data_IF_162382938407
#
_entry.id   IF_162382938407
#
_cell.length_a   1.000
_cell.length_b   1.000
_cell.length_c   1.000
_cell.angle_alpha   90.00
_cell.angle_beta   90.00
_cell.angle_gamma   90.00
#
_symmetry.space_group_name_H-M   'P 1'
#
loop_
_entity.id
_entity.type
_entity.pdbx_description
1 polymer ?
#
# COMPACT_ATOMS: atom_id res chain seq x y z
N UNK A 1 -24.91 0.86 -2.20
CA UNK A 1 -24.68 -0.82 -3.12
C UNK A 1 -23.85 -1.21 -2.35
N UNK A 2 -24.17 -2.91 -2.17
CA UNK A 2 -23.60 -3.53 -0.94
C UNK A 2 -23.25 -5.03 -2.62
N UNK A 3 -21.90 -4.98 -3.07
CA UNK A 3 -21.18 -6.21 -3.57
C UNK A 3 -20.65 -7.15 -2.33
N UNK A 4 -20.97 -7.87 -2.27
CA UNK A 4 -20.29 -8.76 -0.70
C UNK A 4 -20.23 -10.58 -1.04
N UNK A 5 -19.31 -10.98 -0.23
CA UNK A 5 -19.03 -12.39 -0.72
C UNK A 5 -18.97 -13.56 -1.77
N UNK A 6 -18.72 -12.61 -3.21
CA UNK A 6 -18.58 -13.06 -4.56
C UNK A 6 -17.25 -13.27 -4.58
N UNK A 7 -17.23 -14.35 -5.82
CA UNK A 7 -15.95 -15.07 -6.32
C UNK A 7 -15.37 -14.17 -7.39
N UNK A 8 -14.56 -13.60 -8.11
CA UNK A 8 -14.45 -13.05 -9.69
C UNK A 8 -12.39 -13.84 -9.63
N UNK A 9 -13.15 -14.75 -10.39
CA UNK A 9 -11.88 -15.88 -10.90
C UNK A 9 -10.84 -16.11 -12.28
N UNK A 10 -10.41 -15.70 -12.53
CA UNK A 10 -9.89 -16.70 -13.49
C UNK A 10 -10.06 -15.21 -15.08
N UNK A 11 -10.28 -14.03 -14.80
CA UNK A 11 -10.72 -12.63 -15.06
C UNK A 11 -9.55 -11.82 -16.06
N UNK A 12 -9.85 -12.14 -17.13
CA UNK A 12 -8.38 -11.40 -18.37
C UNK A 12 -8.23 -10.20 -18.09
N UNK A 13 -8.99 -9.32 -17.10
CA UNK A 13 -8.53 -7.59 -17.23
C UNK A 13 -9.05 -7.12 -16.19
N UNK A 14 -10.04 -7.21 -15.74
CA UNK A 14 -10.25 -6.64 -14.51
C UNK A 14 -11.41 -7.36 -13.71
N UNK A 15 -11.21 -7.85 -12.67
CA UNK A 15 -12.67 -8.17 -11.20
C UNK A 15 -13.64 -7.66 -11.41
N UNK A 16 -13.36 -6.49 -10.64
CA UNK A 16 -14.93 -6.14 -10.39
C UNK A 16 -13.91 -4.63 -10.97
N UNK A 17 -14.79 -3.81 -11.88
CA UNK A 17 -15.11 -2.46 -12.54
C UNK A 17 -16.07 -1.21 -11.74
N UNK A 18 -15.90 0.02 -11.82
CA UNK A 18 -17.15 0.87 -12.21
C UNK A 18 -16.77 2.60 -11.78
N UNK A 19 -17.91 2.92 -12.54
CA UNK A 19 -17.29 4.49 -12.70
C UNK A 19 -18.33 5.03 -12.26
N UNK A 20 -18.16 6.03 -11.03
CA UNK A 20 -19.59 7.04 -10.53
C UNK A 20 -19.91 6.73 -9.27
N UNK A 21 -19.12 5.57 -8.13
CA UNK A 21 -19.60 4.44 -7.71
C UNK A 21 -20.09 5.00 -6.33
N UNK A 22 -21.01 5.40 -5.84
CA UNK A 22 -21.12 6.17 -4.52
C UNK A 22 -22.26 5.42 -3.63
N UNK A 23 -22.09 5.55 -1.93
CA UNK A 23 -23.04 5.03 -1.05
C UNK A 23 -22.41 3.40 -1.11
N UNK A 24 -21.30 2.79 -1.65
CA UNK A 24 -20.90 1.64 -1.90
C UNK A 24 -20.61 0.80 -0.43
N UNK A 25 -20.62 -0.52 -0.08
CA UNK A 25 -19.71 -1.09 0.41
C UNK A 25 -19.53 -2.35 -0.40
N UNK A 26 -18.32 -2.56 -0.40
CA UNK A 26 -17.59 -3.85 -1.17
C UNK A 26 -17.00 -4.60 -0.35
N UNK A 27 -17.24 -6.08 0.22
CA UNK A 27 -17.41 -6.58 1.25
C UNK A 27 -16.56 -7.96 1.35
N UNK A 28 -15.64 -8.76 1.35
CA UNK A 28 -15.53 -10.42 1.98
C UNK A 28 -15.58 -10.87 0.22
N UNK A 29 -14.90 -10.26 -0.51
CA UNK A 29 -15.29 -11.05 -2.06
C UNK A 29 -13.55 -11.52 -2.03
N UNK A 30 -13.63 -12.72 -2.78
CA UNK A 30 -12.24 -13.36 -3.31
C UNK A 30 -12.20 -12.99 -4.72
N UNK A 31 -11.12 -11.78 -4.71
CA UNK A 31 -11.00 -12.02 -6.59
C UNK A 31 -9.42 -12.00 -6.30
N UNK A 32 -8.85 -13.20 -7.46
CA UNK A 32 -8.01 -14.04 -8.19
C UNK A 32 -7.62 -14.50 -9.34
N UNK A 33 -6.44 -14.64 -10.32
CA UNK A 33 -6.21 -15.10 -11.25
C UNK A 33 -6.32 -14.14 -11.94
N UNK A 34 -6.02 -12.94 -11.88
CA UNK A 34 -6.95 -11.76 -12.82
C UNK A 34 -5.92 -11.11 -13.63
N UNK A 35 -5.98 -10.44 -14.62
CA UNK A 35 -5.26 -9.34 -15.74
C UNK A 35 -4.22 -10.27 -16.81
N UNK A 36 -4.64 -11.53 -16.41
CA UNK A 36 -3.55 -12.55 -17.43
C UNK A 36 -3.92 -12.22 -18.92
N UNK A 37 -4.51 -11.68 -19.89
CA UNK A 37 -4.45 -11.29 -20.55
C UNK A 37 -3.46 -9.94 -21.16
N UNK A 38 -2.32 -9.49 -20.53
CA UNK A 38 -1.37 -8.86 -20.99
C UNK A 38 -2.11 -7.44 -21.38
N UNK A 39 -2.98 -6.83 -21.23
CA UNK A 39 -3.53 -6.11 -22.32
C UNK A 39 -3.04 -4.72 -21.34
N UNK A 40 -3.44 -3.17 -21.76
CA UNK A 40 -2.55 -2.17 -21.61
C UNK A 40 -2.71 -1.98 -19.68
N UNK A 41 -1.62 -1.97 -19.13
CA UNK A 41 -1.96 -1.94 -17.49
C UNK A 41 -2.31 -0.74 -17.31
N UNK A 42 -2.02 0.37 -18.37
CA UNK A 42 -2.30 1.75 -17.29
C UNK A 42 -3.41 1.99 -17.66
N UNK A 43 -4.58 1.32 -17.92
CA UNK A 43 -5.81 1.68 -18.27
C UNK A 43 -6.93 1.61 -17.81
N UNK A 44 -7.20 -0.29 -17.63
CA UNK A 44 -8.02 -1.31 -17.34
C UNK A 44 -8.04 -2.19 -16.27
N UNK A 45 -7.07 -2.62 -15.92
CA UNK A 45 -6.13 -3.24 -15.67
C UNK A 45 -6.27 -3.05 -14.01
N UNK A 46 -6.76 -4.31 -13.03
CA UNK A 46 -7.37 -4.44 -11.39
C UNK A 46 -7.73 -5.66 -10.87
N UNK A 47 -7.40 -5.62 -9.81
CA UNK A 47 -8.16 -6.46 -8.56
C UNK A 47 -9.67 -6.13 -9.01
N UNK A 48 -9.29 -4.79 -8.50
CA UNK A 48 -10.81 -3.68 -8.10
C UNK A 48 -10.77 -2.94 -8.96
N UNK A 49 -11.08 -2.16 -9.85
CA UNK A 49 -10.73 -0.34 -10.30
C UNK A 49 -12.55 0.25 -10.21
N UNK A 50 -11.77 1.41 -9.32
CA UNK A 50 -13.35 1.93 -9.20
C UNK A 50 -12.94 3.66 -10.12
N UNK A 51 -13.60 4.20 -10.24
CA UNK A 51 -13.72 5.83 -10.53
C UNK A 51 -14.83 6.27 -10.03
N UNK A 52 -14.59 7.79 -9.37
CA UNK A 52 -15.26 9.08 -8.98
C UNK A 52 -16.12 8.04 -7.91
N UNK A 53 -15.16 7.88 -7.24
CA UNK A 53 -16.07 7.19 -6.05
C UNK A 53 -16.09 8.07 -4.82
N UNK A 54 -17.33 8.07 -4.06
CA UNK A 54 -17.75 8.79 -3.07
C UNK A 54 -18.40 8.38 -2.04
N UNK A 55 -18.24 8.58 -0.46
CA UNK A 55 -18.36 7.24 0.46
C UNK A 55 -18.36 5.98 0.43
N UNK A 56 -17.49 5.47 0.08
CA UNK A 56 -17.18 4.10 -0.12
C UNK A 56 -15.88 3.44 0.54
N UNK A 57 -16.85 1.83 0.82
CA UNK A 57 -16.13 1.17 1.50
C UNK A 57 -15.65 -0.76 1.07
N UNK A 58 -14.49 -0.14 1.00
CA UNK A 58 -13.85 -1.44 0.59
C UNK A 58 -12.85 -2.43 1.58
N UNK A 59 -13.56 -3.66 2.12
CA UNK A 59 -13.03 -4.42 3.06
C UNK A 59 -13.21 -5.38 3.35
N UNK A 60 -11.91 -6.02 3.96
CA UNK A 60 -12.25 -8.15 4.05
C UNK A 60 -12.66 -8.46 3.09
N UNK A 61 -11.82 -7.85 1.73
CA UNK A 61 -11.40 -8.77 0.29
C UNK A 61 -10.63 -8.96 0.53
N UNK A 62 -10.06 -10.50 0.15
CA UNK A 62 -8.90 -11.12 -0.89
C UNK A 62 -8.36 -11.06 -1.77
N UNK A 63 -7.54 -10.36 -2.37
CA UNK A 63 -7.24 -9.83 -3.71
C UNK A 63 -5.75 -10.70 -4.24
N UNK A 64 -5.65 -11.58 -4.75
CA UNK A 64 -4.56 -12.11 -4.63
C UNK A 64 -4.10 -12.78 -6.48
N UNK A 65 -2.73 -13.58 -6.68
CA UNK A 65 -2.50 -14.06 -7.93
C UNK A 65 -2.80 -13.38 -9.19
N UNK A 66 -2.58 -11.79 -8.75
CA UNK A 66 -2.55 -10.94 -10.27
C UNK A 66 -1.51 -11.11 -10.89
N UNK A 67 -1.49 -11.08 -12.46
CA UNK A 67 -0.66 -10.59 -13.50
C UNK A 67 -0.82 -9.66 -14.13
N UNK A 68 -0.11 -8.45 -13.79
CA UNK A 68 -0.52 -6.92 -14.99
C UNK A 68 -2.00 -6.36 -14.65
N UNK A 69 -1.88 -6.59 -13.19
CA UNK A 69 -3.08 -5.65 -12.92
C UNK A 69 -2.54 -5.51 -11.42
N UNK A 70 -3.34 -4.26 -10.66
CA UNK A 70 -3.12 -3.47 -9.59
C UNK A 70 -4.61 -4.19 -8.75
N UNK A 71 -3.55 -4.81 -7.50
CA UNK A 71 -4.93 -5.18 -6.82
C UNK A 71 -6.49 -4.15 -6.44
N UNK A 72 -5.57 -3.28 -5.88
CA UNK A 72 -7.10 -2.16 -5.76
C UNK A 72 -7.01 -0.77 -6.76
N UNK A 73 -7.28 -0.64 -7.68
CA UNK A 73 -7.56 0.91 -8.48
C UNK A 73 -8.36 2.39 -8.52
N UNK A 74 -8.07 3.10 -7.22
CA UNK A 74 -8.82 4.03 -6.99
C UNK A 74 -8.29 5.22 -8.07
N UNK A 75 -9.11 4.94 -9.49
CA UNK A 75 -8.88 6.65 -10.16
C UNK A 75 -9.69 7.56 -10.32
N UNK A 76 -8.95 8.22 -10.61
CA UNK A 76 -9.61 9.64 -11.12
C UNK A 76 -10.85 10.20 -9.55
N UNK A 77 -10.43 11.33 -8.76
CA UNK A 77 -11.40 12.51 -7.85
C UNK A 77 -12.29 11.24 -7.25
N UNK A 78 -11.39 10.41 -6.52
CA UNK A 78 -12.40 9.82 -5.59
C UNK A 78 -12.39 10.55 -3.94
N UNK A 79 -13.04 10.76 -3.20
CA UNK A 79 -13.67 11.22 -2.10
C UNK A 79 -13.87 10.32 -0.98
N UNK A 80 -13.68 10.43 0.24
CA UNK A 80 -14.02 9.71 1.42
C UNK A 80 -13.96 8.14 1.48
N UNK A 81 -13.12 7.45 0.66
CA UNK A 81 -13.13 6.57 0.36
C UNK A 81 -12.44 5.34 1.27
N UNK A 82 -12.85 4.57 2.24
CA UNK A 82 -12.21 3.83 2.73
C UNK A 82 -11.31 2.29 2.15
N UNK A 83 -10.23 2.25 2.35
CA UNK A 83 -10.19 1.06 2.08
C UNK A 83 -9.41 -0.10 3.35
N UNK A 84 -9.72 -0.65 3.89
CA UNK A 84 -9.69 -1.17 5.48
C UNK A 84 -9.30 -2.94 4.88
N UNK A 85 -8.65 -3.21 6.05
CA UNK A 85 -8.56 -4.79 6.31
C UNK A 85 -8.46 -5.71 5.40
N UNK A 86 -8.46 -5.02 3.97
CA UNK A 86 -8.12 -6.11 3.12
C UNK A 86 -6.52 -6.70 3.11
N UNK A 87 -6.46 -8.18 2.46
CA UNK A 87 -5.30 -8.79 2.54
C UNK A 87 -5.26 -9.15 0.51
N UNK A 88 -4.04 -8.44 0.38
CA UNK A 88 -3.55 -7.90 -1.31
C UNK A 88 -2.33 -8.55 -1.40
N UNK A 89 -2.02 -9.75 -1.94
CA UNK A 89 -0.85 -10.24 -2.57
C UNK A 89 -0.82 -10.80 -3.68
N UNK A 90 0.73 -11.54 -4.01
CA UNK A 90 0.82 -11.84 -5.41
C UNK A 90 0.74 -11.03 -6.81
N UNK A 91 1.08 -9.89 -6.38
CA UNK A 91 0.68 -9.02 -7.65
C UNK A 91 2.13 -8.48 -8.40
N UNK A 92 2.01 -9.38 -9.62
CA UNK A 92 3.08 -9.38 -10.41
C UNK A 92 2.83 -9.18 -11.42
N UNK A 93 4.23 -8.28 -11.87
CA UNK A 93 4.48 -7.69 -13.18
C UNK A 93 3.12 -6.27 -13.60
N UNK A 94 3.33 -5.95 -12.46
CA UNK A 94 2.24 -4.64 -12.00
C UNK A 94 3.15 -3.21 -12.36
N UNK A 95 1.95 -2.46 -12.69
CA UNK A 95 2.52 -0.84 -12.96
C UNK A 95 2.53 -0.03 -11.87
N UNK A 96 1.85 -0.41 -10.97
CA UNK A 96 1.66 0.35 -9.69
C UNK A 96 1.45 -0.41 -8.46
N UNK A 97 1.62 -1.55 -8.42
CA UNK A 97 1.10 -2.32 -7.24
C UNK A 97 -0.20 -3.06 -6.48
N UNK A 98 -0.12 -2.83 -5.32
CA UNK A 98 -0.95 -3.51 -4.43
C UNK A 98 -2.04 -2.58 -4.36
N UNK A 99 -1.94 -1.50 -3.88
CA UNK A 99 -2.92 -0.45 -4.20
C UNK A 99 -2.64 0.75 -4.51
N UNK A 100 -3.37 1.63 -5.63
CA UNK A 100 -3.02 2.61 -6.70
C UNK A 100 -4.26 3.47 -6.59
N UNK A 101 -3.79 4.88 -5.49
CA UNK A 101 -4.65 6.09 -5.36
C UNK A 101 -3.92 6.67 -6.50
N UNK A 102 -5.12 7.57 -7.44
CA UNK A 102 -4.59 8.02 -8.42
C UNK A 102 -5.85 9.33 -8.57
N UNK A 103 -5.07 10.24 -8.66
CA UNK A 103 -5.99 11.59 -9.05
C UNK A 103 -7.26 12.12 -8.39
N UNK A 104 -6.87 11.77 -7.03
CA UNK A 104 -7.64 11.85 -6.11
C UNK A 104 -7.41 12.76 -4.85
N UNK A 105 -8.40 13.48 -4.31
CA UNK A 105 -8.26 14.39 -3.21
C UNK A 105 -9.40 13.95 -2.21
N UNK A 106 -9.28 14.96 -1.00
CA UNK A 106 -9.82 15.10 0.20
C UNK A 106 -9.75 13.10 0.72
N UNK A 107 -9.54 13.33 2.02
CA UNK A 107 -10.11 12.27 3.15
C UNK A 107 -10.36 10.73 2.81
N UNK A 108 -9.71 10.63 1.78
CA UNK A 108 -8.88 8.96 1.32
C UNK A 108 -8.37 8.25 2.26
N UNK A 109 -8.53 6.81 2.84
CA UNK A 109 -8.13 6.21 4.22
C UNK A 109 -7.43 4.83 3.64
N UNK A 110 -6.33 4.72 3.86
CA UNK A 110 -5.91 3.30 2.95
C UNK A 110 -5.27 2.34 4.44
N UNK A 111 -6.02 1.20 5.04
CA UNK A 111 -5.99 1.23 6.29
C UNK A 111 -5.96 -0.09 7.04
N UNK A 112 -5.59 -0.81 7.96
CA UNK A 112 -5.47 -2.03 8.64
C UNK A 112 -5.14 -3.37 7.37
N UNK A 113 -4.57 -2.89 5.92
CA UNK A 113 -4.41 -3.91 5.05
C UNK A 113 -2.86 -4.49 5.22
N UNK A 114 -3.15 -5.92 4.82
CA UNK A 114 -1.94 -7.08 4.04
C UNK A 114 -1.47 -6.31 3.17
N UNK A 115 -0.39 -5.88 2.87
CA UNK A 115 -0.43 -5.75 0.96
C UNK A 115 1.33 -6.91 1.38
N UNK A 116 1.12 -8.08 -0.02
CA UNK A 116 2.36 -8.70 0.24
C UNK A 116 2.65 -9.09 -0.85
N UNK A 117 4.10 -9.08 -1.21
CA UNK A 117 4.73 -9.54 -2.45
C UNK A 117 3.98 -8.57 -4.03
N UNK A 118 4.79 -7.61 -3.95
CA UNK A 118 4.79 -6.79 -5.15
C UNK A 118 6.00 -6.82 -6.03
N UNK A 119 6.13 -7.28 -7.55
CA UNK A 119 7.16 -7.14 -8.35
C UNK A 119 6.51 -6.16 -9.07
N UNK A 120 7.76 -5.31 -10.02
CA UNK A 120 7.25 -4.69 -11.09
C UNK A 120 7.46 -5.91 -12.56
N UNK A 121 6.76 -5.03 -13.61
CA UNK A 121 6.53 -5.71 -15.07
C UNK A 121 8.58 -5.68 -15.35
N UNK A 122 8.78 -6.88 -16.23
CA UNK A 122 9.93 -7.31 -16.73
C UNK A 122 10.01 -6.51 -18.43
N UNK A 123 8.54 -6.08 -18.61
CA UNK A 123 8.88 -5.51 -19.89
C UNK A 123 8.43 -5.85 -21.06
N UNK A 124 7.47 -5.63 -21.86
CA UNK A 124 6.93 -5.66 -23.22
C UNK A 124 5.33 -5.60 -23.48
N UNK A 125 4.85 -5.30 -22.69
CA UNK A 125 3.59 -4.00 -23.31
C UNK A 125 4.41 -2.63 -22.98
N UNK A 126 3.46 -1.51 -24.41
CA UNK A 126 3.55 -0.63 -24.47
C UNK A 126 3.80 0.39 -22.83
N UNK A 127 3.33 -0.24 -22.17
CA UNK A 127 3.22 0.63 -20.70
C UNK A 127 4.17 -0.19 -19.51
N UNK A 128 5.21 -1.05 -19.87
CA UNK A 128 5.44 -2.00 -18.84
C UNK A 128 7.26 -1.31 -19.15
N UNK A 129 7.35 -0.70 -18.00
CA UNK A 129 8.88 0.11 -18.29
C UNK A 129 9.20 -0.40 -17.28
N UNK A 130 10.70 -0.64 -17.44
CA UNK A 130 11.28 -1.05 -16.47
C UNK A 130 11.67 -0.28 -15.28
N UNK A 131 11.93 -0.51 -13.65
CA UNK A 131 11.99 0.39 -12.75
C UNK A 131 10.79 1.31 -12.54
N UNK A 132 9.23 1.07 -13.05
CA UNK A 132 8.37 0.87 -12.80
C UNK A 132 6.99 -0.11 -12.17
N UNK A 133 6.78 0.28 -10.82
CA UNK A 133 6.04 -0.71 -10.09
C UNK A 133 7.05 -1.83 -9.25
N UNK A 134 6.18 -2.86 -8.88
CA UNK A 134 6.86 -3.26 -7.74
C UNK A 134 6.27 -2.64 -6.32
N UNK A 135 5.41 -2.16 -6.08
CA UNK A 135 5.04 -1.03 -5.13
C UNK A 135 3.79 -1.65 -4.30
N UNK A 136 4.00 -1.66 -3.29
CA UNK A 136 2.86 -1.88 -2.22
C UNK A 136 2.06 -0.77 -2.40
N UNK A 137 2.04 0.71 -2.06
CA UNK A 137 0.73 1.56 -1.92
C UNK A 137 1.53 2.24 -3.34
N UNK A 138 0.62 3.11 -4.10
CA UNK A 138 1.15 4.20 -4.82
C UNK A 138 -0.25 5.03 -4.90
N UNK A 139 0.36 6.29 -4.65
CA UNK A 139 -0.42 7.64 -4.72
C UNK A 139 0.14 8.49 -5.62
N UNK A 140 -0.68 8.66 -6.65
CA UNK A 140 -0.47 9.61 -7.77
C UNK A 140 -1.16 10.95 -7.55
N UNK A 141 -0.33 12.37 -7.76
CA UNK A 141 -1.56 13.08 -7.54
C UNK A 141 -2.40 13.40 -6.93
N UNK A 142 -2.53 12.77 -5.91
CA UNK A 142 -3.49 12.58 -4.84
C UNK A 142 -2.74 13.33 -3.53
N UNK A 143 -3.75 13.79 -2.29
CA UNK A 143 -3.32 14.56 -1.55
C UNK A 143 -4.31 14.32 -0.32
N UNK A 144 -4.16 14.45 1.23
CA UNK A 144 -5.23 14.25 1.91
C UNK A 144 -4.97 12.90 2.52
N UNK A 145 -4.58 12.01 1.77
CA UNK A 145 -4.97 10.69 2.26
C UNK A 145 -4.14 9.93 3.50
N UNK A 146 -4.55 9.45 3.98
CA UNK A 146 -3.99 8.71 5.44
C UNK A 146 -4.04 7.39 5.35
N UNK A 147 -2.72 7.05 5.60
CA UNK A 147 -2.44 5.92 4.63
C UNK A 147 -1.45 5.11 6.53
N UNK A 148 -2.32 4.11 7.12
CA UNK A 148 -2.73 3.74 8.10
C UNK A 148 -2.54 2.38 9.01
N UNK A 149 -1.50 1.96 9.81
CA UNK A 149 -1.69 0.09 10.65
C UNK A 149 -1.76 -0.31 9.09
N UNK A 150 -0.90 -0.39 8.08
CA UNK A 150 -0.42 -1.47 7.13
C UNK A 150 0.36 -2.55 7.43
N UNK A 151 0.49 -3.39 6.89
CA UNK A 151 1.40 -4.20 7.00
C UNK A 151 2.11 -4.66 5.27
N UNK A 152 3.20 -3.83 5.11
CA UNK A 152 3.34 -3.90 3.62
C UNK A 152 4.94 -4.38 3.52
N UNK A 153 4.84 -5.32 2.69
CA UNK A 153 5.86 -6.16 2.58
C UNK A 153 6.08 -7.19 1.39
N UNK A 154 7.84 -7.26 1.28
CA UNK A 154 8.14 -8.28 0.28
C UNK A 154 7.64 -7.49 -0.96
N UNK A 155 8.24 -6.18 -0.93
CA UNK A 155 8.23 -4.95 -2.07
C UNK A 155 9.11 -5.30 -3.25
N UNK A 156 9.63 -5.51 -4.20
CA UNK A 156 10.65 -5.28 -5.36
C UNK A 156 11.06 -3.92 -5.32
N UNK A 157 10.08 -2.52 -5.49
CA UNK A 157 10.79 -1.46 -4.80
C UNK A 157 10.06 -0.72 -3.40
N UNK A 158 9.17 0.31 -3.59
CA UNK A 158 9.23 1.08 -2.70
C UNK A 158 7.62 0.14 -1.94
N UNK A 159 7.67 0.30 -0.55
CA UNK A 159 6.60 -0.35 0.51
C UNK A 159 5.36 1.21 0.44
N UNK A 160 5.70 2.46 0.40
CA UNK A 160 5.07 3.11 -0.75
C UNK A 160 5.75 4.55 -1.08
N UNK A 161 4.96 4.38 -2.42
CA UNK A 161 5.53 5.48 -3.65
C UNK A 161 4.75 6.77 -3.97
N UNK A 162 5.07 7.74 -3.98
CA UNK A 162 4.46 9.08 -3.62
C UNK A 162 5.07 9.52 -5.08
N UNK A 163 4.16 10.56 -6.19
CA UNK A 163 4.48 10.39 -7.70
C UNK A 163 3.81 12.01 -7.61
N UNK A 164 4.29 12.64 -7.91
CA UNK A 164 3.26 14.49 -8.73
C UNK A 164 3.59 14.04 -10.33
N UNK A 165 2.42 14.06 -10.85
CA UNK A 165 2.10 14.15 -11.97
C UNK A 165 1.80 15.51 -12.70
N UNK A 166 2.60 15.89 -13.20
CA UNK A 166 3.78 17.18 -13.87
C UNK A 166 1.99 17.34 -15.06
N UNK A 167 1.84 18.40 -15.13
CA UNK A 167 0.51 19.24 -15.66
C UNK A 167 -0.62 18.86 -15.86
N UNK A 168 -0.78 17.60 -14.69
CA UNK A 168 -2.12 17.20 -14.44
C UNK A 168 -3.08 18.08 -13.43
N UNK A 169 -3.86 18.07 -14.04
CA UNK A 169 -5.46 19.12 -13.37
C UNK A 169 -6.26 18.42 -12.89
N UNK A 170 -6.93 17.84 -11.99
CA UNK A 170 -7.79 17.04 -11.07
C UNK A 170 -8.89 17.98 -10.69
N UNK A 171 -9.99 18.50 -10.63
CA UNK A 171 -10.80 19.07 -10.76
C UNK A 171 -10.11 20.72 -10.51
N UNK A 172 -10.28 21.62 -9.59
CA UNK A 172 -9.45 22.68 -9.44
C UNK A 172 -7.81 22.69 -9.08
N UNK A 173 -7.36 21.78 -8.82
CA UNK A 173 -6.20 21.10 -8.07
C UNK A 173 -5.05 20.56 -8.93
N UNK A 174 -3.47 20.94 -9.02
CA UNK A 174 -2.54 20.29 -9.96
C UNK A 174 -2.78 18.92 -9.22
N UNK A 175 -2.17 17.87 -10.18
CA UNK A 175 -1.60 17.00 -9.97
C UNK A 175 -0.10 16.53 -8.86
N UNK A 176 -0.20 17.22 -7.45
CA UNK A 176 0.65 17.11 -6.62
C UNK A 176 0.23 16.03 -5.08
N UNK A 177 1.12 15.57 -4.74
CA UNK A 177 0.88 14.86 -4.26
C UNK A 177 1.24 15.43 -2.47
N UNK A 178 0.20 16.30 -1.80
CA UNK A 178 0.39 16.56 -0.68
C UNK A 178 -0.23 16.53 0.69
N UNK A 179 0.31 16.68 1.57
CA UNK A 179 -0.57 16.76 2.74
C UNK A 179 -1.09 15.60 3.69
N UNK A 180 -0.39 14.18 2.60
CA UNK A 180 -0.78 12.74 3.25
C UNK A 180 -0.28 12.69 4.15
N UNK A 181 -0.32 11.54 5.32
CA UNK A 181 -0.04 11.27 6.59
C UNK A 181 0.81 9.33 6.33
N UNK A 182 1.64 9.43 6.93
CA UNK A 182 1.71 7.67 6.71
C UNK A 182 2.51 7.22 8.40
N UNK A 183 1.12 6.44 8.92
CA UNK A 183 1.43 6.49 9.97
C UNK A 183 1.10 5.28 10.92
N UNK A 184 1.56 4.21 11.82
CA UNK A 184 1.91 3.26 12.08
C UNK A 184 1.55 1.84 11.21
N UNK A 185 2.68 2.36 10.09
CA UNK A 185 2.78 1.19 8.88
C UNK A 185 3.66 0.20 9.53
N UNK A 186 3.54 -0.97 9.37
CA UNK A 186 4.88 -1.67 9.31
C UNK A 186 5.42 -2.36 7.93
N UNK A 187 6.89 -1.48 7.77
CA UNK A 187 7.55 -1.97 6.39
C UNK A 187 8.57 -3.00 6.44
N UNK A 188 7.89 -3.89 5.75
CA UNK A 188 8.99 -5.77 5.92
C UNK A 188 9.24 -5.60 4.64
N UNK A 189 11.19 -5.85 4.37
CA UNK A 189 11.89 -6.21 3.59
C UNK A 189 11.20 -5.30 2.03
N UNK A 190 11.24 -4.29 1.92
CA UNK A 190 10.66 -3.56 0.95
C UNK A 190 12.00 -3.22 0.33
N UNK A 191 12.13 -2.93 -1.47
CA UNK A 191 13.29 -2.42 -1.81
C UNK A 191 13.92 -1.01 -1.11
N UNK A 192 12.34 0.16 -0.83
CA UNK A 192 12.26 1.36 -0.19
C UNK A 192 11.43 1.28 0.60
N UNK A 193 11.09 1.59 2.29
CA UNK A 193 10.07 1.65 2.70
C UNK A 193 8.90 2.86 2.13
N UNK A 194 9.55 4.12 2.21
CA UNK A 194 8.66 5.10 1.76
C UNK A 194 9.55 5.89 0.90
N UNK A 195 8.94 6.41 -0.45
CA UNK A 195 9.47 7.71 -1.23
C UNK A 195 8.61 8.76 -1.53
N UNK A 196 8.48 9.42 -1.23
CA UNK A 196 7.92 11.03 -1.10
C UNK A 196 8.34 11.69 -2.15
N UNK A 197 7.41 11.85 -2.48
CA UNK A 197 7.31 13.26 -4.38
C UNK A 197 7.58 14.49 -3.72
N UNK A 198 7.17 15.21 -2.18
CA UNK A 198 7.16 15.82 -1.95
C UNK A 198 6.82 16.27 -0.45
N UNK A 199 7.79 17.68 0.18
CA UNK A 199 8.16 17.18 1.69
C UNK A 199 6.72 17.81 2.76
N UNK A 200 5.56 18.18 1.77
CA UNK A 200 4.54 18.71 2.53
C UNK A 200 3.61 17.22 3.24
N UNK A 201 4.41 15.89 2.76
CA UNK A 201 3.65 14.83 3.62
C UNK A 201 4.42 14.75 4.72
N UNK A 202 3.78 13.59 5.38
CA UNK A 202 4.22 13.03 6.95
C UNK A 202 4.19 12.03 6.85
N UNK A 203 5.39 11.78 7.89
CA UNK A 203 5.38 10.48 8.45
C UNK A 203 5.47 9.99 9.66
N UNK A 204 5.07 9.17 10.68
CA UNK A 204 5.40 8.87 11.39
C UNK A 204 4.73 7.58 12.31
N UNK A 205 5.61 7.26 13.60
CA UNK A 205 4.95 6.05 14.42
C UNK A 205 5.32 5.00 13.42
N UNK A 206 6.01 4.71 12.45
CA UNK A 206 6.25 4.07 11.16
C UNK A 206 6.88 2.18 12.17
N UNK A 207 7.03 1.41 11.81
CA UNK A 207 7.78 0.51 12.04
C UNK A 207 8.79 -0.28 11.11
N UNK A 208 10.24 -0.27 11.24
CA UNK A 208 11.08 -0.62 10.03
C UNK A 208 11.79 -2.28 10.20
N UNK A 209 11.21 -2.67 9.27
CA UNK A 209 12.67 -3.66 9.59
C UNK A 209 13.98 -3.49 9.40
N UNK A 210 15.09 -4.53 10.07
CA UNK A 210 16.31 -4.54 9.65
C UNK A 210 17.08 -5.27 8.61
N UNK A 211 15.82 -6.78 8.63
CA UNK A 211 16.14 -7.11 7.49
C UNK A 211 15.65 -7.22 6.20
N UNK A 212 16.81 -6.82 5.52
CA UNK A 212 16.34 -6.18 4.24
C UNK A 212 16.31 -7.51 2.91
N UNK A 213 16.26 -8.71 3.63
CA UNK A 213 16.33 -9.76 2.85
C UNK A 213 17.46 -9.93 1.76
N UNK A 214 17.80 -11.31 1.34
CA UNK A 214 18.85 -11.37 0.51
C UNK A 214 18.86 -10.82 -1.00
N UNK A 215 19.77 -9.29 -1.55
CA UNK A 215 19.56 -9.29 -2.88
C UNK A 215 20.09 -9.92 -3.74
N UNK A 216 19.12 -10.29 -4.59
CA UNK A 216 19.42 -11.46 -5.69
C UNK A 216 20.22 -11.05 -6.82
N UNK A 217 20.07 -9.35 -7.37
CA UNK A 217 20.49 -8.56 -8.27
C UNK A 217 20.93 -7.46 -7.64
N UNK A 218 22.87 -7.70 -8.26
CA UNK A 218 23.69 -6.64 -7.75
C UNK A 218 23.00 -5.39 -8.55
N UNK A 219 22.40 -4.72 -9.18
CA UNK A 219 22.25 -3.69 -9.82
C UNK A 219 20.79 -3.16 -9.08
N UNK A 220 19.61 -3.72 -7.80
CA UNK A 220 19.38 -2.88 -7.08
C UNK A 220 20.06 -2.94 -5.30
N UNK A 221 21.45 -3.05 -5.38
CA UNK A 221 22.01 -3.00 -4.49
C UNK A 221 22.37 -2.01 -3.28
N UNK A 222 21.31 -0.68 -3.78
CA UNK A 222 21.23 0.75 -3.29
C UNK A 222 20.25 0.87 -2.81
N UNK A 223 19.82 1.10 -1.46
CA UNK A 223 18.74 2.02 -1.19
C UNK A 223 17.58 1.01 -0.60
N UNK A 224 17.82 -0.03 -0.14
CA UNK A 224 16.76 -1.28 0.58
C UNK A 224 16.58 -0.45 1.83
N UNK A 225 15.44 -0.89 2.18
CA UNK A 225 14.73 -0.15 3.51
C UNK A 225 15.33 1.09 4.01
N UNK A 226 15.78 1.84 3.07
CA UNK A 226 15.59 3.53 3.04
C UNK A 226 14.38 4.29 2.52
N UNK A 227 14.27 5.60 2.93
CA UNK A 227 13.29 6.41 2.62
C UNK A 227 13.81 7.57 1.77
N UNK A 228 13.18 7.76 0.74
CA UNK A 228 13.67 8.47 -0.25
C UNK A 228 13.24 10.17 -0.66
N UNK A 229 13.65 10.56 -0.58
CA UNK A 229 13.56 12.37 -0.76
C UNK A 229 13.80 12.78 -2.54
N UNK A 230 12.50 12.30 -3.20
CA UNK A 230 12.73 11.89 -4.84
C UNK A 230 12.11 13.65 -5.05
N UNK A 231 11.82 14.51 -4.21
CA UNK A 231 11.16 15.69 -4.42
C UNK A 231 13.22 16.66 -4.78
N UNK A 232 14.24 15.73 -4.67
CA UNK A 232 15.58 16.90 -4.72
C UNK A 232 16.07 16.00 -5.57
N UNK A 233 16.65 16.93 -6.05
CA UNK A 233 17.39 16.96 -7.41
C UNK A 233 18.97 16.89 -6.96
N UNK A 234 19.88 15.87 -7.04
CA UNK A 234 19.57 14.42 -7.35
C UNK A 234 18.90 14.19 -5.55
N UNK A 235 18.16 13.04 -6.18
CA UNK A 235 17.18 12.43 -5.23
C UNK A 235 18.51 11.70 -4.16
N UNK A 236 17.66 12.39 -2.72
CA UNK A 236 18.31 11.36 -1.53
C UNK A 236 17.61 10.33 -0.95
N UNK A 237 18.60 9.12 -0.56
CA UNK A 237 18.44 7.87 0.03
C UNK A 237 18.73 8.37 1.73
N UNK A 238 17.90 7.85 2.49
CA UNK A 238 18.59 8.39 4.06
C UNK A 238 17.71 7.30 4.57
N UNK A 239 18.39 6.73 5.54
CA UNK A 239 18.17 5.77 6.57
C UNK A 239 17.03 6.02 7.64
N UNK A 240 16.63 5.43 8.45
CA UNK A 240 15.70 6.28 9.54
C UNK A 240 16.48 7.69 10.38
N UNK A 241 17.59 7.31 10.93
CA UNK A 241 18.25 8.29 11.56
C UNK A 241 18.57 9.81 10.39
N UNK A 242 18.89 9.21 9.66
CA UNK A 242 19.15 10.57 8.56
C UNK A 242 18.08 11.05 8.02
N UNK A 243 16.48 10.48 8.04
CA UNK A 243 15.57 10.67 7.55
C UNK A 243 14.67 11.68 8.54
N UNK A 244 15.02 10.70 9.88
CA UNK A 244 14.48 12.00 11.58
C UNK A 244 15.18 13.36 11.57
N UNK A 245 17.02 13.29 10.89
CA UNK A 245 17.20 14.51 11.60
C UNK A 245 17.33 15.26 10.60
N UNK A 246 17.41 15.25 9.09
CA UNK A 246 17.13 16.25 8.37
C UNK A 246 15.85 16.83 7.71
N UNK A 247 14.79 16.02 8.04
CA UNK A 247 13.33 15.90 7.57
C UNK A 247 12.35 16.34 8.83
N UNK A 248 12.86 15.76 10.08
CA UNK A 248 11.67 15.74 11.14
C UNK A 248 10.58 14.48 11.25
N UNK A 249 10.67 14.13 10.20
CA UNK A 249 9.72 12.66 9.48
C UNK A 249 9.85 11.63 10.76
N UNK A 250 9.09 10.40 10.90
CA UNK A 250 9.38 9.09 11.84
C UNK A 250 9.66 9.55 13.21
N UNK A 251 9.69 10.38 13.45
CA UNK A 251 10.63 10.91 15.02
C UNK A 251 10.52 9.68 16.35
N UNK A 252 8.83 9.41 15.87
CA UNK A 252 8.36 7.90 17.00
C UNK A 252 8.42 6.75 16.47
N UNK A 253 9.39 6.81 15.54
CA UNK A 253 9.21 5.51 14.27
C UNK A 253 10.43 4.55 14.87
N UNK A 254 10.79 3.28 14.96
CA UNK A 254 12.09 2.60 14.91
C UNK A 254 12.18 1.48 14.78
N UNK A 255 13.50 0.54 14.35
CA UNK A 255 13.61 -0.49 13.28
C UNK A 255 13.17 -1.57 14.71
N UNK A 256 12.98 -2.51 14.16
CA UNK A 256 13.03 -4.15 14.79
C UNK A 256 13.19 -5.25 14.05
N UNK A 257 13.58 -6.16 15.16
CA UNK A 257 14.00 -7.55 14.21
C UNK A 257 12.74 -8.11 14.62
N UNK A 258 12.11 -8.44 12.99
CA UNK A 258 11.35 -8.77 12.52
C UNK A 258 11.29 -10.24 11.51
N UNK A 259 10.08 -11.22 12.20
CA UNK A 259 9.88 -12.14 11.06
C UNK A 259 8.36 -12.49 10.52
N UNK A 260 7.84 -12.20 9.58
CA UNK A 260 6.86 -12.11 8.99
C UNK A 260 6.51 -13.65 8.46
N UNK A 261 5.77 -14.18 8.26
CA UNK A 261 5.42 -15.03 6.97
C UNK A 261 3.70 -15.31 6.81
N UNK A 262 3.47 -14.91 5.32
CA UNK A 262 2.07 -14.79 5.20
C UNK A 262 1.88 -15.91 3.98
N UNK A 263 0.85 -17.25 4.10
CA UNK A 263 0.74 -18.20 3.16
C UNK A 263 -0.77 -17.54 2.24
N UNK A 264 -0.28 -16.73 1.36
CA UNK A 264 -2.06 -16.35 0.66
C UNK A 264 -2.74 -17.49 0.21
N UNK A 265 -2.55 -18.54 0.43
CA UNK A 265 -3.56 -19.60 -0.48
C UNK A 265 -4.49 -19.99 0.94
N UNK A 266 -3.59 -20.39 2.28
CA UNK A 266 -4.57 -20.54 3.45
C UNK A 266 -4.84 -19.54 4.03
N UNK A 267 -4.41 -18.06 3.97
CA UNK A 267 -4.74 -16.83 4.09
C UNK A 267 -4.24 -16.78 5.66
N UNK A 268 -3.07 -17.83 6.11
CA UNK A 268 -2.75 -17.81 7.47
C UNK A 268 -1.50 -16.45 7.59
N UNK A 269 -1.16 -15.56 8.70
CA UNK A 269 -0.26 -14.86 8.68
C UNK A 269 0.77 -15.66 10.07
N UNK A 270 1.87 -15.78 10.48
CA UNK A 270 2.82 -15.69 11.45
C UNK A 270 3.60 -14.55 11.47
N UNK A 271 4.43 -14.51 12.90
CA UNK A 271 5.67 -13.89 12.76
C UNK A 271 5.70 -13.05 14.61
N UNK A 272 7.37 -12.41 14.44
CA UNK A 272 7.41 -12.30 15.62
C UNK A 272 7.77 -10.50 15.30
N UNK A 273 7.98 -9.73 16.09
CA UNK A 273 8.99 -8.78 16.24
C UNK A 273 9.70 -8.42 17.47
N UNK A 274 11.21 -8.20 17.76
CA UNK A 274 11.40 -7.77 19.22
C UNK A 274 12.20 -6.05 18.96
N UNK A 275 12.52 -5.41 19.78
CA UNK A 275 12.73 -4.25 19.75
C UNK A 275 11.99 -3.10 19.73
N UNK A 276 10.96 -3.56 19.20
CA UNK A 276 10.30 -2.74 18.38
C UNK A 276 9.51 -1.56 19.94
N UNK A 277 9.89 -0.37 19.67
CA UNK A 277 9.93 0.67 20.55
C UNK A 277 8.60 1.29 20.36
N UNK A 278 8.46 1.31 18.92
CA UNK A 278 7.55 2.30 18.47
C UNK A 278 5.95 1.94 18.69
N UNK A 279 5.48 3.05 19.43
CA UNK A 279 4.10 2.72 19.87
C UNK A 279 3.11 4.50 19.87
N UNK A 280 2.07 4.25 19.45
CA UNK A 280 0.77 5.24 18.86
C UNK A 280 -0.29 5.64 19.81
N UNK A 281 -1.18 6.44 20.39
CA UNK A 281 -2.05 6.76 20.68
C UNK A 281 -2.95 6.55 19.54
N UNK A 282 -3.89 5.34 20.45
CA UNK A 282 -5.21 4.73 20.07
C UNK A 282 -5.47 5.96 19.58
N UNK A 283 -6.13 6.30 17.95
CA UNK A 283 -6.92 7.22 17.35
C UNK A 283 -8.41 6.81 16.76
N UNK A 284 -9.30 7.66 17.14
CA UNK A 284 -10.68 7.12 16.98
C UNK A 284 -11.00 6.16 16.11
N UNK A 285 -10.21 6.64 14.77
CA UNK A 285 -11.08 5.47 13.41
C UNK A 285 -10.14 4.23 13.98
N UNK A 286 -9.19 3.95 14.46
CA UNK A 286 -8.44 2.81 14.40
C UNK A 286 -8.57 1.69 15.78
N UNK A 287 -9.53 1.90 16.54
CA UNK A 287 -10.20 1.66 17.51
C UNK A 287 -9.96 -0.54 18.35
N UNK A 288 -10.12 -0.97 16.52
CA UNK A 288 -10.02 -2.22 16.17
C UNK A 288 -8.74 -3.07 15.59
N UNK A 289 -8.05 -3.92 15.97
CA UNK A 289 -7.62 -4.37 14.57
C UNK A 289 -8.19 -5.14 13.78
N UNK A 290 -6.89 -5.81 12.67
CA UNK A 290 -8.03 -6.81 11.39
C UNK A 290 -8.61 -7.83 11.49
N UNK A 291 -8.20 -8.22 13.04
CA UNK A 291 -9.26 -9.24 13.63
C UNK A 291 -10.09 -9.03 14.47
N UNK A 292 -10.23 -7.77 14.34
CA UNK A 292 -11.41 -7.57 15.75
C UNK A 292 -10.79 -7.13 16.70
N UNK A 293 -9.99 -7.15 16.75
CA UNK A 293 -9.32 -7.09 18.41
C UNK A 293 -9.84 -5.60 19.26
N UNK A 294 -10.25 -4.94 19.89
CA UNK A 294 -10.19 -3.94 20.64
C UNK A 294 -8.90 -3.41 21.07
N UNK A 295 -8.07 -2.31 20.59
CA UNK A 295 -7.32 -1.53 20.98
C UNK A 295 -7.06 -0.82 22.67
N UNK A 296 -6.21 -0.73 23.39
CA UNK A 296 -6.16 -0.26 24.19
C UNK A 296 -5.71 1.68 23.98
N UNK A 297 -5.56 2.24 24.76
CA UNK A 297 -5.10 3.62 24.41
C UNK A 297 -4.16 4.16 23.85
N UNK A 298 -2.71 3.05 23.52
CA UNK A 298 -1.91 3.08 22.56
C UNK A 298 -1.87 1.40 21.69
N UNK A 299 -1.13 1.56 21.15
CA UNK A 299 -1.03 0.66 19.85
C UNK A 299 0.33 0.62 18.97
N UNK A 300 0.86 -0.99 19.29
CA UNK A 300 1.53 -0.67 18.11
C UNK A 300 1.16 -0.66 16.60
N UNK A 301 2.34 -0.57 15.42
CA UNK A 301 2.04 -0.31 14.51
C UNK A 301 1.54 -1.55 13.71
N UNK A 302 1.02 -1.17 12.74
CA UNK A 302 0.55 -2.23 12.07
C UNK A 302 -1.43 -2.82 12.11
N UNK A 303 -1.76 -3.75 11.06
CA UNK A 303 -2.84 -4.50 11.33
C UNK A 303 -3.37 -4.89 12.25
N UNK A 304 -2.69 -5.27 12.94
CA UNK A 304 -2.91 -6.54 14.04
C UNK A 304 -2.40 -6.03 15.53
N UNK A 305 -3.16 -5.90 16.64
CA UNK A 305 -2.23 -5.39 17.78
C UNK A 305 -1.07 -6.20 18.42
N UNK A 306 -1.19 -7.54 17.64
CA UNK A 306 0.39 -8.62 18.03
C UNK A 306 0.49 -9.30 16.64
N UNK A 307 1.39 -9.48 16.17
CA UNK A 307 2.11 -10.69 15.42
C UNK A 307 1.68 -12.09 16.14
N UNK A 308 0.84 -12.77 15.39
CA UNK A 308 0.59 -14.26 16.19
C UNK A 308 1.72 -14.93 16.14
N UNK A 309 2.12 -15.68 17.42
CA UNK A 309 3.58 -17.07 17.00
C UNK A 309 3.33 -17.80 16.54
N UNK A 310 2.00 -18.41 15.58
CA UNK A 310 1.68 -19.44 15.43
C UNK A 310 0.65 -18.94 13.74
N UNK A 311 0.50 -19.80 12.32
CA UNK A 311 0.06 -19.30 11.25
C UNK A 311 -1.94 -19.38 11.80
N UNK A 312 -2.32 -18.24 11.87
CA UNK A 312 -3.28 -17.21 12.33
C UNK A 312 -3.89 -16.95 11.05
N UNK A 313 -5.57 -17.33 10.49
CA UNK A 313 -6.15 -17.16 10.08
C UNK A 313 -6.76 -15.24 9.68
N UNK A 314 -6.32 -14.93 8.71
CA UNK A 314 -6.44 -13.31 8.45
C UNK A 314 -7.89 -12.94 6.99
#
# INVERSE_FOLDING_TARGET
SIIRRNQFTDVGVCGLAGMGVQNTLIEGNLIERVGWQDVELAWETGGIKLHLTKNCLLRNNVIRHLIHAEGIWLDYQNTNTRVTANVIGDTVETLRGGIYLEASHDANMLDHNIIWKATEGKGGGSYNMPGHGGWGITVDGSDETVIAHNLIGDTQDAGIKFRNIEGRIVGSRGGTTRRNKVLNNIFYRCGKAIDFSNQDNTAEANLYTRDWGKVTDETQGVGRGLNWASWLTPALMLDLEAWQKYFGFDKNSSYADMSVDIDLDALTLDGSFSRATTQAPTEKHFKRDLLGEAAGEVRKPGPLLRLPSEPTRI
#
